data_IF_569522690929
#
_entry.id   IF_569522690929
#
_cell.length_a   1.000
_cell.length_b   1.000
_cell.length_c   1.000
_cell.angle_alpha   90.00
_cell.angle_beta   90.00
_cell.angle_gamma   90.00
#
_symmetry.space_group_name_H-M   'P 1'
#
loop_
_entity.id
_entity.type
_entity.pdbx_description
1 polymer ?
#
# COMPACT_ATOMS: atom_id res chain seq x y z
N UNK A 1 -33.49 5.35 43.28
CA UNK A 1 -33.24 6.59 42.26
C UNK A 1 -31.38 7.18 42.60
N UNK A 2 -31.62 7.72 43.46
CA UNK A 2 -30.01 8.08 43.48
C UNK A 2 -28.99 6.99 43.65
N UNK A 3 -29.04 5.77 43.72
CA UNK A 3 -28.09 4.71 43.80
C UNK A 3 -28.10 4.17 42.36
N UNK A 4 -29.24 4.21 41.70
CA UNK A 4 -29.32 4.08 40.37
C UNK A 4 -28.10 4.94 39.21
N UNK A 5 -28.45 6.18 39.43
CA UNK A 5 -27.43 7.41 38.95
C UNK A 5 -26.18 7.39 39.20
N UNK A 6 -25.65 6.60 40.44
CA UNK A 6 -24.12 6.76 40.47
C UNK A 6 -23.65 5.11 40.06
N UNK A 7 -24.31 4.04 39.75
CA UNK A 7 -23.96 2.77 38.85
C UNK A 7 -23.83 3.37 37.61
N UNK A 8 -24.30 3.74 36.88
CA UNK A 8 -25.11 4.68 35.21
C UNK A 8 -23.40 5.66 35.60
N UNK A 9 -22.69 6.07 36.27
CA UNK A 9 -21.64 7.11 36.41
C UNK A 9 -20.21 6.15 36.11
N UNK A 10 -20.57 4.76 36.77
CA UNK A 10 -19.49 4.09 37.11
C UNK A 10 -18.94 3.23 35.86
N UNK A 11 -20.20 3.19 35.27
CA UNK A 11 -20.34 2.44 34.01
C UNK A 11 -19.73 3.05 33.10
N UNK A 12 -20.48 4.75 32.98
CA UNK A 12 -19.79 5.17 31.81
C UNK A 12 -18.25 5.63 32.14
N UNK A 13 -17.50 5.93 32.96
CA UNK A 13 -16.01 5.46 33.19
C UNK A 13 -15.40 4.82 32.98
N UNK A 14 -15.92 3.44 33.32
CA UNK A 14 -15.17 2.02 32.64
C UNK A 14 -14.71 2.12 31.36
N UNK A 15 -16.48 2.72 30.42
CA UNK A 15 -16.00 2.19 29.07
C UNK A 15 -15.26 3.46 28.44
N UNK A 16 -15.18 4.96 28.96
CA UNK A 16 -14.12 6.08 28.53
C UNK A 16 -12.80 5.28 28.32
N UNK A 17 -12.26 4.86 29.86
CA UNK A 17 -11.07 3.87 29.97
C UNK A 17 -10.38 2.73 29.10
N UNK A 18 -12.05 2.13 28.72
CA UNK A 18 -11.87 1.13 27.45
C UNK A 18 -11.41 1.65 26.39
N UNK A 19 -12.47 2.67 25.88
CA UNK A 19 -12.32 3.46 24.48
C UNK A 19 -11.10 4.08 24.83
N UNK A 20 -10.14 4.43 25.58
CA UNK A 20 -8.80 5.12 25.57
C UNK A 20 -7.74 4.39 25.40
N UNK A 21 -8.05 2.90 25.80
CA UNK A 21 -7.12 1.80 25.87
C UNK A 21 -6.85 1.19 24.12
N UNK A 22 -8.41 1.10 23.80
CA UNK A 22 -8.88 0.67 22.55
C UNK A 22 -8.09 1.60 21.08
N UNK A 23 -8.14 2.78 21.54
CA UNK A 23 -7.60 4.03 20.58
C UNK A 23 -6.32 3.63 20.61
N UNK A 24 -5.21 3.36 21.67
CA UNK A 24 -4.43 3.14 21.18
C UNK A 24 -3.47 1.65 20.80
N UNK A 25 -4.28 0.69 21.39
CA UNK A 25 -4.21 -0.54 20.81
C UNK A 25 -4.55 -1.00 18.96
N UNK A 26 -5.33 -0.27 19.00
CA UNK A 26 -6.08 -0.59 17.36
C UNK A 26 -4.87 -0.54 16.05
N UNK A 27 -4.52 1.03 16.05
CA UNK A 27 -3.87 1.18 14.99
C UNK A 27 -2.56 0.19 14.82
N UNK A 28 -1.70 -0.14 15.88
CA UNK A 28 -0.91 -1.07 15.68
C UNK A 28 -1.21 -2.70 15.36
N UNK A 29 -2.50 -2.89 15.68
CA UNK A 29 -3.24 -4.15 15.49
C UNK A 29 -3.29 -4.10 14.31
N UNK A 30 -4.07 -3.24 13.88
CA UNK A 30 -4.49 -2.88 12.50
C UNK A 30 -3.37 -2.90 10.98
N UNK A 31 -2.29 -2.24 11.44
CA UNK A 31 -0.86 -2.31 10.68
C UNK A 31 -0.38 -3.78 10.60
N UNK A 32 -0.50 -4.30 11.93
CA UNK A 32 0.23 -5.88 12.07
C UNK A 32 -0.61 -7.01 11.29
N UNK A 33 -1.87 -6.46 11.11
CA UNK A 33 -2.79 -7.14 10.65
C UNK A 33 -2.27 -7.17 8.24
N UNK A 34 -2.61 -5.38 8.37
CA UNK A 34 -2.33 -5.26 7.37
C UNK A 34 -0.68 -5.72 6.50
N UNK A 35 -0.02 -6.00 7.27
CA UNK A 35 1.09 -6.53 6.90
C UNK A 35 1.73 -7.93 6.90
N UNK A 36 0.64 -8.40 7.86
CA UNK A 36 0.74 -10.03 7.33
C UNK A 36 -0.25 -10.26 6.22
N UNK A 37 -1.17 -9.72 5.56
CA UNK A 37 -2.39 -9.61 4.38
C UNK A 37 -1.18 -10.19 3.58
N UNK A 38 -2.32 -11.49 2.75
CA UNK A 38 -1.89 -11.23 0.92
C UNK A 38 -0.89 -10.15 -0.06
N UNK A 39 -2.69 -9.39 0.47
CA UNK A 39 -2.25 -8.29 -0.65
C UNK A 39 -0.94 -7.24 -0.64
N UNK A 40 -0.56 -7.31 0.63
CA UNK A 40 0.70 -6.27 0.81
C UNK A 40 2.05 -7.10 0.05
N UNK A 41 1.91 -8.75 0.36
CA UNK A 41 2.86 -9.38 -0.10
C UNK A 41 2.95 -9.60 -1.82
N UNK A 42 1.58 -9.63 -2.08
CA UNK A 42 1.41 -9.22 -3.59
C UNK A 42 2.15 -8.11 -4.17
N UNK A 43 1.43 -6.73 -3.49
CA UNK A 43 2.09 -5.50 -3.89
C UNK A 43 4.00 -5.52 -3.37
N UNK A 44 4.07 -6.13 -2.53
CA UNK A 44 5.90 -5.67 -2.45
C UNK A 44 6.40 -6.80 -3.59
N UNK A 45 5.75 -7.92 -4.22
CA UNK A 45 6.53 -8.54 -5.22
C UNK A 45 6.30 -7.72 -6.46
N UNK A 46 5.60 -7.00 -6.88
CA UNK A 46 4.72 -5.89 -7.92
C UNK A 46 6.17 -4.48 -8.11
N UNK A 47 6.18 -4.41 -6.35
CA UNK A 47 6.80 -3.16 -6.39
C UNK A 47 8.38 -3.80 -6.75
N UNK A 48 8.47 -5.09 -6.18
CA UNK A 48 10.38 -5.26 -5.97
C UNK A 48 10.38 -5.40 -7.77
N UNK A 49 9.58 -5.43 -8.63
CA UNK A 49 9.62 -6.47 -10.08
C UNK A 49 10.08 -4.92 -10.48
N UNK A 50 9.09 -4.32 -10.37
CA UNK A 50 8.97 -2.83 -11.26
C UNK A 50 10.64 -1.74 -11.06
N UNK A 51 10.90 -2.05 -9.39
CA UNK A 51 12.72 -1.61 -9.19
C UNK A 51 13.71 -2.29 -9.97
N UNK A 52 13.70 -3.70 -9.79
CA UNK A 52 14.54 -4.40 -10.40
C UNK A 52 14.97 -4.27 -11.75
N UNK A 53 13.20 -3.92 -12.32
CA UNK A 53 13.63 -3.99 -13.50
C UNK A 53 13.95 -2.07 -14.20
N UNK A 54 13.17 -1.10 -13.18
CA UNK A 54 14.54 0.17 -13.38
C UNK A 54 15.52 0.29 -13.07
N UNK A 55 16.28 -0.23 -12.44
CA UNK A 55 17.77 -0.55 -12.21
C UNK A 55 18.64 -1.32 -12.95
N UNK A 56 18.07 -2.43 -13.45
CA UNK A 56 18.75 -3.18 -14.86
C UNK A 56 18.89 -2.09 -15.97
N UNK A 57 17.87 -1.64 -16.52
CA UNK A 57 17.73 -0.35 -17.56
C UNK A 57 18.48 0.81 -17.40
N UNK A 58 18.70 1.45 -16.21
CA UNK A 58 19.87 2.03 -15.59
C UNK A 58 21.36 1.95 -15.64
N UNK A 59 21.42 -0.08 -15.41
CA UNK A 59 22.66 -0.31 -15.39
C UNK A 59 23.30 -0.56 -16.57
N UNK A 60 22.16 -0.70 -17.47
CA UNK A 60 22.22 -1.22 -18.69
C UNK A 60 22.84 -0.14 -19.56
N UNK A 61 22.11 1.04 -19.34
CA UNK A 61 22.53 2.43 -20.28
C UNK A 61 24.06 2.94 -20.11
N UNK A 62 24.21 2.44 -18.54
CA UNK A 62 25.57 2.86 -17.81
C UNK A 62 26.68 1.98 -18.58
N UNK A 63 26.10 0.76 -19.04
CA UNK A 63 26.98 -0.23 -19.41
C UNK A 63 27.62 -0.06 -21.18
N UNK A 64 26.32 0.26 -21.56
CA UNK A 64 26.38 0.86 -23.07
C UNK A 64 27.31 2.15 -23.21
N UNK A 65 27.50 2.99 -22.32
CA UNK A 65 28.09 4.20 -22.59
C UNK A 65 29.35 4.18 -22.31
N UNK A 66 30.16 3.08 -20.94
CA UNK A 66 30.91 2.82 -21.36
C UNK A 66 31.89 1.68 -22.48
N UNK A 67 31.09 1.27 -22.73
CA UNK A 67 31.45 -0.23 -23.73
C UNK A 67 30.59 0.10 -25.02
N UNK A 68 30.48 1.12 -25.85
CA UNK A 68 29.81 1.12 -26.63
C UNK A 68 29.40 -0.16 -28.17
N UNK A 69 30.92 -0.72 -28.02
CA UNK A 69 31.69 -1.67 -28.83
C UNK A 69 30.84 -3.29 -28.23
N UNK A 70 30.33 -3.59 -26.97
CA UNK A 70 29.99 -4.71 -26.32
C UNK A 70 28.68 -4.63 -26.63
N UNK A 71 27.91 -5.99 -27.68
CA UNK A 71 27.16 -6.06 -27.45
C UNK A 71 26.32 -7.16 -26.23
N UNK A 72 25.31 -6.56 -25.72
CA UNK A 72 24.71 -7.32 -24.55
C UNK A 72 23.52 -8.10 -24.99
N UNK A 73 23.58 -9.21 -24.34
CA UNK A 73 22.25 -10.19 -24.66
C UNK A 73 21.12 -9.37 -24.32
N UNK A 74 20.37 -10.39 -25.06
CA UNK A 74 18.77 -9.87 -25.11
C UNK A 74 18.11 -9.41 -23.48
N UNK A 75 17.16 -8.26 -23.26
CA UNK A 75 16.94 -7.85 -21.89
C UNK A 75 15.84 -9.14 -21.72
N UNK A 76 16.21 -9.71 -20.73
CA UNK A 76 15.35 -11.02 -20.62
C UNK A 76 13.78 -10.18 -19.92
N UNK A 77 13.95 -9.11 -19.60
CA UNK A 77 12.69 -8.10 -19.65
C UNK A 77 11.62 -7.88 -20.80
N UNK A 78 12.20 -8.85 -22.07
CA UNK A 78 11.89 -8.42 -23.35
C UNK A 78 10.77 -9.39 -23.61
N UNK A 79 10.95 -10.56 -23.30
CA UNK A 79 10.22 -11.72 -23.02
C UNK A 79 8.98 -11.25 -22.40
N UNK A 80 7.61 -11.45 -22.38
CA UNK A 80 6.62 -11.33 -22.03
C UNK A 80 6.60 -11.74 -20.51
N UNK A 81 6.75 -10.90 -19.50
CA UNK A 81 6.16 -12.03 -17.93
C UNK A 81 5.49 -12.35 -18.04
N UNK A 82 5.31 -13.67 -17.68
CA UNK A 82 4.31 -14.68 -17.58
C UNK A 82 3.01 -14.26 -16.75
N UNK A 83 3.62 -12.69 -15.76
CA UNK A 83 2.67 -11.71 -15.55
C UNK A 83 1.78 -10.76 -16.26
N UNK A 84 2.31 -10.62 -17.50
CA UNK A 84 1.79 -9.95 -18.61
C UNK A 84 0.43 -10.13 -18.82
N UNK A 85 -0.50 -11.11 -18.50
CA UNK A 85 -1.52 -11.73 -18.76
C UNK A 85 -2.76 -11.36 -17.39
N UNK A 86 -1.95 -11.21 -16.03
CA UNK A 86 -2.44 -9.66 -15.39
C UNK A 86 -2.34 -8.78 -15.58
N UNK A 87 -3.57 -8.18 -16.67
CA UNK A 87 -3.85 -6.56 -16.65
C UNK A 87 -3.34 -5.98 -15.37
N UNK A 88 -2.23 -5.10 -15.53
CA UNK A 88 -2.25 -3.84 -14.22
C UNK A 88 -4.00 -3.14 -14.29
N UNK A 89 -4.53 -3.49 -13.43
CA UNK A 89 -5.52 -2.75 -13.71
C UNK A 89 -5.10 -1.02 -13.07
N UNK A 90 -4.95 -0.03 -14.58
CA UNK A 90 -4.87 1.11 -14.71
C UNK A 90 -5.76 1.22 -13.85
N UNK A 91 -6.35 1.13 -13.14
CA UNK A 91 -7.65 2.22 -12.43
C UNK A 91 -8.28 1.00 -11.08
N UNK A 92 -6.94 1.39 -10.27
CA UNK A 92 -7.68 0.66 -9.14
C UNK A 92 -8.51 2.10 -8.29
N UNK A 93 -9.96 1.50 -8.49
CA UNK A 93 -10.99 2.40 -7.49
C UNK A 93 -10.59 1.92 -5.97
N UNK A 94 -9.62 2.81 -5.65
CA UNK A 94 -9.78 2.80 -3.73
C UNK A 94 -11.25 3.18 -3.43
N UNK A 95 -12.15 2.57 -3.11
CA UNK A 95 -13.21 2.86 -2.22
C UNK A 95 -12.51 3.32 -1.26
N UNK A 96 -12.27 4.72 -0.91
CA UNK A 96 -12.43 5.31 0.14
C UNK A 96 -13.08 5.87 0.51
N UNK A 97 -14.11 5.33 1.14
CA UNK A 97 -14.98 5.93 1.82
C UNK A 97 -14.75 7.25 2.38
N UNK A 98 -14.23 7.81 1.94
CA UNK A 98 -14.05 9.84 2.46
C UNK A 98 -16.02 10.51 2.82
N UNK A 99 -16.05 10.51 4.05
CA UNK A 99 -17.17 11.19 4.40
C UNK A 99 -17.98 12.40 3.19
N UNK A 100 -18.83 12.35 2.58
CA UNK A 100 -19.10 13.54 2.06
C UNK A 100 -18.96 14.57 1.85
N UNK A 101 -18.26 16.12 1.62
CA UNK A 101 -17.68 16.93 2.33
C UNK A 101 -16.94 17.73 1.86
N UNK A 102 -15.57 17.22 1.15
CA UNK A 102 -14.38 18.14 0.74
C UNK A 102 -14.46 17.84 -0.78
N UNK A 103 -15.12 18.43 -1.66
CA UNK A 103 -14.69 18.43 -3.19
C UNK A 103 -13.27 18.69 -3.50
N UNK A 104 -12.37 17.80 -4.28
CA UNK A 104 -11.38 18.35 -4.45
C UNK A 104 -10.62 17.19 -5.51
N UNK A 105 -11.07 16.96 -6.89
CA UNK A 105 -10.20 15.73 -7.85
C UNK A 105 -9.18 16.35 -7.99
N UNK A 106 -8.46 15.64 -7.17
CA UNK A 106 -7.08 15.83 -8.32
C UNK A 106 -6.50 14.60 -8.84
N UNK A 107 -6.65 14.37 -10.53
CA UNK A 107 -6.36 13.90 -11.50
C UNK A 107 -5.18 13.98 -10.98
N UNK A 108 -3.75 12.96 -11.24
CA UNK A 108 -2.54 13.08 -11.02
C UNK A 108 -2.41 11.83 -12.44
N UNK A 109 -2.66 13.14 -13.50
CA UNK A 109 -2.29 12.23 -15.09
C UNK A 109 -1.00 12.35 -15.33
N UNK A 110 -0.16 10.75 -15.12
CA UNK A 110 0.99 11.18 -15.76
C UNK A 110 1.12 10.66 -17.46
N UNK A 111 2.07 11.43 -17.64
CA UNK A 111 2.75 11.78 -19.28
C UNK A 111 3.78 10.89 -19.49
#
# INVERSE_FOLDING_TARGET
QKVDHHKANDELLKLMRENESLKAELPGRSVANYKQSVEFGWGLRRMGQVSYKYGYRVALAHFQARYPDLEVDSDPFTEQPKDSSVLMETRQEFDVSIPRGMIGSFVISGV
#
